data_IF_094729354549
#
_entry.id   IF_094729354549
#
_cell.length_a   1.000
_cell.length_b   1.000
_cell.length_c   1.000
_cell.angle_alpha   90.00
_cell.angle_beta   90.00
_cell.angle_gamma   90.00
#
_symmetry.space_group_name_H-M   'P 1'
#
loop_
_entity.id
_entity.type
_entity.pdbx_description
1 polymer ?
#
# COMPACT_ATOMS: atom_id res chain seq x y z
N UNK A 1 0.64 3.39 -9.93
CA UNK A 1 -0.03 3.72 -8.46
C UNK A 1 0.51 2.69 -7.65
N UNK A 2 0.48 1.37 -7.58
CA UNK A 2 1.13 0.52 -6.66
C UNK A 2 2.09 0.73 -6.19
N UNK A 3 3.00 0.71 -7.14
CA UNK A 3 4.35 0.83 -6.83
C UNK A 3 5.18 1.96 -5.89
N UNK A 4 4.17 2.73 -6.20
CA UNK A 4 3.82 4.36 -5.22
C UNK A 4 3.68 3.71 -4.04
N UNK A 5 2.56 2.85 -4.01
CA UNK A 5 2.40 2.89 -2.52
C UNK A 5 2.86 1.70 -1.91
N UNK A 6 3.44 1.01 -2.28
CA UNK A 6 4.89 0.22 -1.74
C UNK A 6 6.12 0.90 -1.32
N UNK A 7 6.40 1.83 -2.04
CA UNK A 7 7.65 2.94 -1.99
C UNK A 7 8.20 2.90 -1.11
N UNK A 8 7.27 3.51 0.16
CA UNK A 8 7.63 3.89 0.90
C UNK A 8 8.28 2.67 2.26
N UNK A 9 8.01 1.25 1.66
CA UNK A 9 7.55 0.43 2.46
C UNK A 9 8.55 -0.99 2.20
N UNK A 10 9.05 -0.30 0.98
CA UNK A 10 9.92 -1.38 0.03
C UNK A 10 11.31 -1.45 1.24
N UNK A 11 11.41 -1.15 1.88
CA UNK A 11 13.00 -1.79 2.81
C UNK A 11 12.43 -2.61 3.87
N UNK A 12 11.27 -1.83 4.74
CA UNK A 12 10.53 -3.46 5.97
C UNK A 12 10.24 -4.79 5.42
N UNK A 13 9.69 -3.80 3.62
CA UNK A 13 9.11 -5.15 3.10
C UNK A 13 10.02 -6.40 2.73
N UNK A 14 11.12 -5.81 2.40
CA UNK A 14 12.63 -6.82 2.02
C UNK A 14 12.97 -7.53 3.44
N UNK A 15 13.21 -6.69 4.35
CA UNK A 15 13.75 -6.84 5.48
C UNK A 15 13.55 -7.93 6.39
N UNK A 16 12.15 -7.35 6.73
CA UNK A 16 11.35 -7.79 7.88
C UNK A 16 10.44 -8.43 7.11
N UNK A 17 10.06 -9.14 6.20
CA UNK A 17 8.76 -9.34 5.73
C UNK A 17 7.68 -8.80 6.15
N UNK A 18 6.64 -9.06 5.05
CA UNK A 18 5.13 -8.10 5.79
C UNK A 18 4.05 -8.58 6.88
N UNK A 19 4.89 -9.59 7.29
CA UNK A 19 3.89 -10.11 8.75
C UNK A 19 4.81 -8.91 9.83
N UNK A 20 5.79 -8.18 9.76
CA UNK A 20 6.13 -7.51 11.10
C UNK A 20 6.05 -5.61 10.86
N UNK A 21 4.83 -5.51 9.74
CA UNK A 21 4.62 -4.37 9.42
C UNK A 21 3.80 -4.07 10.58
N UNK A 22 4.54 -2.93 11.05
CA UNK A 22 3.37 -2.04 12.41
C UNK A 22 1.69 -2.00 11.74
N UNK A 23 1.09 -1.86 12.21
CA UNK A 23 -0.48 -2.01 12.13
C UNK A 23 -1.07 -0.71 11.48
N UNK A 24 -0.51 0.32 11.96
CA UNK A 24 -0.31 1.34 11.26
C UNK A 24 0.06 1.43 9.77
N UNK A 25 0.83 0.86 9.54
CA UNK A 25 1.97 0.90 8.52
C UNK A 25 1.14 -0.09 6.82
N UNK A 26 0.61 -0.88 7.83
CA UNK A 26 -0.91 -2.26 7.17
C UNK A 26 -1.62 -1.43 6.47
N UNK A 27 -2.60 -0.70 7.75
CA UNK A 27 -3.45 0.14 7.26
C UNK A 27 -3.34 0.78 5.91
N UNK A 28 -2.37 1.67 6.23
CA UNK A 28 -1.91 2.78 5.30
C UNK A 28 -1.65 2.35 3.76
N UNK A 29 -0.57 1.02 4.07
CA UNK A 29 -0.69 0.23 2.68
C UNK A 29 -1.88 -0.35 2.16
N UNK A 30 -2.51 -0.90 2.79
CA UNK A 30 -4.16 -1.10 2.08
C UNK A 30 -5.00 -0.49 1.74
N UNK A 31 -4.69 0.83 2.55
CA UNK A 31 -5.93 2.04 1.93
C UNK A 31 -5.39 2.78 0.53
N UNK A 32 -4.11 2.88 0.41
CA UNK A 32 -3.06 3.30 -0.69
C UNK A 32 -3.76 1.85 -2.00
N UNK A 33 -3.39 1.24 -1.52
CA UNK A 33 -3.52 0.14 -2.85
C UNK A 33 -5.29 0.01 -3.47
N UNK A 34 -6.30 0.34 -2.00
CA UNK A 34 -7.46 0.50 -2.20
C UNK A 34 -8.19 2.01 -3.15
N UNK A 35 -7.51 2.61 -3.00
CA UNK A 35 -7.35 4.25 -3.75
C UNK A 35 -7.07 3.58 -5.09
N UNK A 36 -5.94 3.29 -5.35
CA UNK A 36 -5.27 2.73 -6.65
C UNK A 36 -6.41 2.10 -7.76
N UNK A 37 -7.44 0.66 -7.19
CA UNK A 37 -7.97 0.18 -7.43
C UNK A 37 -9.27 1.03 -7.66
N UNK A 38 -9.76 1.93 -6.51
CA UNK A 38 -11.08 2.73 -7.32
C UNK A 38 -10.77 3.23 -8.48
N UNK A 39 -9.31 4.56 -8.30
CA UNK A 39 -8.96 4.83 -9.19
C UNK A 39 -8.94 4.51 -10.93
N UNK A 40 -8.11 3.24 -10.20
CA UNK A 40 -8.26 2.35 -11.80
C UNK A 40 -9.81 2.12 -12.62
N UNK A 41 -10.64 2.02 -11.50
CA UNK A 41 -11.69 1.23 -11.97
C UNK A 41 -13.12 2.12 -12.16
N UNK A 42 -12.59 3.38 -12.06
CA UNK A 42 -13.38 4.62 -11.81
C UNK A 42 -14.96 4.82 -10.66
N UNK A 43 -14.71 4.05 -9.70
CA UNK A 43 -15.43 4.15 -8.57
C UNK A 43 -14.89 5.37 -8.18
N UNK A 44 -15.94 6.16 -7.47
CA UNK A 44 -16.08 7.17 -6.47
C UNK A 44 -15.81 6.56 -5.39
N UNK A 45 -14.99 7.09 -4.34
CA UNK A 45 -14.61 6.84 -2.93
C UNK A 45 -14.84 8.04 -2.27
N UNK A 46 -14.91 7.80 -0.63
CA UNK A 46 -14.85 9.19 -0.19
C UNK A 46 -13.89 10.19 0.34
N UNK A 47 -14.16 11.57 0.01
CA UNK A 47 -13.05 12.54 -0.39
C UNK A 47 -11.99 12.33 0.95
N UNK A 48 -12.58 11.91 2.59
CA UNK A 48 -11.61 11.51 3.33
C UNK A 48 -10.25 10.90 3.17
N UNK A 49 -10.62 10.16 1.68
CA UNK A 49 -9.67 9.57 1.44
C UNK A 49 -8.69 9.68 0.07
N UNK A 50 -8.80 10.91 -0.16
CA UNK A 50 -8.35 11.68 -1.25
C UNK A 50 -6.70 11.73 -0.99
N UNK A 51 -6.50 12.62 -0.04
CA UNK A 51 -5.09 13.41 0.48
C UNK A 51 -4.62 12.68 2.14
N UNK A 52 -4.68 11.33 2.70
CA UNK A 52 -4.32 11.12 3.71
C UNK A 52 -2.79 11.30 3.91
N UNK A 53 -2.16 11.50 4.64
CA UNK A 53 -0.58 12.06 5.06
C UNK A 53 -0.42 11.36 6.99
N UNK A 54 -1.41 11.71 7.49
CA UNK A 54 -1.39 11.14 9.00
C UNK A 54 -2.51 10.07 9.52
N UNK A 55 -2.01 9.30 10.49
CA UNK A 55 -2.42 8.61 11.30
C UNK A 55 -3.55 8.80 11.45
N UNK A 56 -4.03 9.70 12.38
CA UNK A 56 -5.71 10.08 12.22
C UNK A 56 -6.53 10.53 10.84
N UNK A 57 -5.84 10.54 9.97
CA UNK A 57 -6.51 10.66 8.55
C UNK A 57 -6.56 9.16 8.11
N UNK A 58 -6.20 8.36 8.36
CA UNK A 58 -5.93 7.07 7.81
C UNK A 58 -7.36 6.28 8.40
N UNK A 59 -7.47 6.38 9.48
CA UNK A 59 -8.71 5.75 10.58
C UNK A 59 -9.91 6.52 9.75
N UNK A 60 -10.00 8.14 10.15
CA UNK A 60 -11.12 8.58 9.33
C UNK A 60 -11.62 8.24 8.10
N UNK A 61 -10.80 7.54 7.05
CA UNK A 61 -10.97 7.23 5.77
C UNK A 61 -11.19 6.34 5.77
N UNK A 62 -10.49 5.00 6.76
CA UNK A 62 -11.29 3.45 6.85
C UNK A 62 -12.60 3.54 7.70
N UNK A 63 -12.56 4.40 8.31
CA UNK A 63 -14.06 4.48 9.50
C UNK A 63 -15.64 4.80 7.90
N UNK A 64 -15.09 6.02 6.90
CA UNK A 64 -16.28 6.44 5.92
C UNK A 64 -16.27 5.11 4.99
N UNK A 65 -14.87 4.46 3.96
CA UNK A 65 -14.93 3.29 3.88
C UNK A 65 -15.99 2.17 4.36
N UNK A 66 -16.30 2.04 5.40
CA UNK A 66 -17.39 1.14 6.00
C UNK A 66 -18.86 1.60 5.51
N UNK A 67 -18.91 2.50 5.01
CA UNK A 67 -20.40 3.37 5.13
C UNK A 67 -20.89 2.28 3.38
N UNK A 68 -20.07 2.16 3.42
CA UNK A 68 -20.39 1.46 1.42
C UNK A 68 -20.02 -0.36 1.39
N UNK A 69 -20.55 -1.01 1.58
CA UNK A 69 -20.30 -2.56 1.51
C UNK A 69 -19.03 -3.23 0.23
N UNK A 70 -19.20 -2.19 -1.07
CA UNK A 70 -17.95 -2.07 -2.22
C UNK A 70 -16.62 -1.47 -1.66
N UNK A 71 -16.72 -0.41 -1.10
CA UNK A 71 -15.29 0.12 -0.35
C UNK A 71 -15.00 -0.66 0.42
N UNK A 72 -15.76 -1.16 1.18
CA UNK A 72 -15.32 -2.01 2.79
C UNK A 72 -14.59 -3.32 2.06
N UNK A 73 -15.39 -4.15 1.31
CA UNK A 73 -14.76 -5.24 0.44
C UNK A 73 -13.42 -4.97 -0.34
N UNK A 74 -13.30 -3.87 -0.88
CA UNK A 74 -11.93 -3.34 -1.57
C UNK A 74 -10.83 -3.30 -0.46
N UNK A 75 -11.40 -2.41 0.71
CA UNK A 75 -9.94 -2.31 1.41
C UNK A 75 -9.71 -3.46 2.41
N UNK A 76 -10.82 -4.52 2.95
CA UNK A 76 -10.35 -5.80 3.58
C UNK A 76 -9.96 -6.73 2.44
N UNK A 77 -10.02 -6.80 1.72
CA UNK A 77 -9.35 -7.65 0.47
C UNK A 77 -7.96 -7.30 0.41
N UNK A 78 -7.54 -5.78 0.05
CA UNK A 78 -6.25 -5.70 0.01
C UNK A 78 -5.25 -5.35 1.29
N UNK A 79 -6.25 -5.09 2.69
CA UNK A 79 -5.20 -5.52 4.44
C UNK A 79 -4.95 -7.23 3.99
N UNK A 80 -5.73 -7.51 3.65
CA UNK A 80 -5.54 -8.98 3.42
C UNK A 80 -4.39 -9.29 2.76
N UNK A 81 -4.29 -9.04 1.37
CA UNK A 81 -3.27 -8.59 0.60
C UNK A 81 -1.99 -8.20 0.82
N UNK A 82 -2.11 -7.11 1.78
CA UNK A 82 -1.11 -6.63 1.83
C UNK A 82 0.17 -7.23 2.24
N UNK A 83 0.41 -8.66 2.97
CA UNK A 83 1.64 -9.23 2.51
C UNK A 83 1.88 -9.88 1.50
N UNK A 84 1.05 -10.54 0.83
CA UNK A 84 1.68 -10.72 -0.61
C UNK A 84 2.04 -9.67 -1.62
N UNK A 85 1.71 -8.18 -1.85
CA UNK A 85 2.07 -7.23 -2.17
C UNK A 85 3.09 -6.54 -1.66
N UNK A 86 3.29 -6.94 -0.72
CA UNK A 86 4.50 -5.75 0.03
C UNK A 86 5.68 -6.83 -0.62
N UNK A 87 5.57 -8.32 -0.45
CA UNK A 87 6.27 -8.88 -0.93
C UNK A 87 7.01 -8.96 -2.14
N UNK A 88 5.79 -9.15 -3.47
CA UNK A 88 5.53 -9.54 -4.82
C UNK A 88 6.16 -8.04 -5.28
N UNK A 89 5.69 -6.53 -5.20
CA UNK A 89 6.52 -5.40 -5.13
C UNK A 89 7.46 -4.98 -4.64
N UNK A 90 8.27 -5.55 -4.13
CA UNK A 90 9.71 -4.88 -3.24
C UNK A 90 10.89 -6.07 -4.27
N UNK A 91 10.47 -7.07 -4.92
CA UNK A 91 11.42 -8.05 -5.65
C UNK A 91 11.61 -6.89 -7.03
N UNK A 92 10.88 -6.37 -7.75
CA UNK A 92 11.66 -5.19 -8.78
C UNK A 92 12.36 -3.42 -7.78
N UNK A 93 12.39 -3.93 -6.82
CA UNK A 93 12.86 -2.83 -5.99
C UNK A 93 14.87 -3.30 -5.83
N UNK A 94 14.51 -4.58 -5.40
CA UNK A 94 15.80 -5.23 -4.82
C UNK A 94 16.59 -5.58 -5.92
N UNK A 95 16.07 -5.81 -7.14
CA UNK A 95 16.51 -5.86 -8.13
C UNK A 95 17.17 -4.87 -9.10
N UNK A 96 16.46 -3.46 -9.29
CA UNK A 96 17.42 -2.42 -9.21
C UNK A 96 18.10 -1.89 -8.44
N UNK A 97 17.95 -1.95 -7.25
CA UNK A 97 19.07 -2.03 -6.60
C UNK A 97 20.21 -2.25 -6.44
N UNK A 98 20.59 -3.67 -6.83
CA UNK A 98 21.23 -4.95 -7.34
C UNK A 98 22.07 -3.95 -8.49
N UNK A 99 21.20 -4.18 -9.59
CA UNK A 99 21.66 -3.51 -11.18
C UNK A 99 22.56 -2.23 -10.93
N UNK A 100 21.91 -1.42 -9.96
CA UNK A 100 22.76 0.04 -9.73
C UNK A 100 24.36 0.08 -9.05
N UNK A 101 24.27 -1.03 -8.27
CA UNK A 101 25.25 -1.29 -7.37
C UNK A 101 26.72 -1.97 -8.33
N UNK A 102 25.82 -2.96 -9.38
CA UNK A 102 26.66 -3.27 -9.92
C UNK A 102 27.42 -2.12 -11.11
N UNK A 103 26.73 -1.42 -11.45
CA UNK A 103 27.26 -0.77 -12.60
C UNK A 103 28.11 0.73 -12.36
N UNK A 104 27.91 0.83 -10.73
CA UNK A 104 28.79 2.02 -10.18
C UNK A 104 30.08 1.06 -9.62
N UNK A 105 30.36 -0.07 -10.03
CA UNK A 105 31.46 -0.35 -9.15
C UNK A 105 32.15 -1.14 -10.02
N UNK A 106 31.69 -1.52 -11.28
CA UNK A 106 32.38 -1.99 -12.42
C UNK A 106 32.58 -0.37 -13.29
#
# INVERSE_FOLDING_TARGET
CVQNAVRDLVHECIVSGAEQLEPIRRKTLALKLSVCEFENTQVNYPEACQNVVEENEVNACIQSLQSSPQHWTTYSGNYRETFSICFSESLPFAKDQIIKVFYNVT
#
